data_IF_932419764615
#
_entry.id   IF_932419764615
#
_cell.length_a   1.000
_cell.length_b   1.000
_cell.length_c   1.000
_cell.angle_alpha   90.00
_cell.angle_beta   90.00
_cell.angle_gamma   90.00
#
_symmetry.space_group_name_H-M   'P 1'
#
loop_
_entity.id
_entity.type
_entity.pdbx_description
1 polymer ?
#
# COMPACT_ATOMS: atom_id res chain seq x y z
N UNK A 1 -11.63 45.01 21.97
CA UNK A 1 -10.61 45.23 21.96
C UNK A 1 -10.19 43.60 22.43
N UNK A 2 -9.03 42.84 21.87
CA UNK A 2 -8.45 42.82 20.99
C UNK A 2 -8.04 41.87 19.35
N UNK A 3 -8.28 42.07 18.82
CA UNK A 3 -7.37 40.64 17.42
C UNK A 3 -6.70 40.34 17.36
N UNK A 4 -6.13 39.37 17.53
CA UNK A 4 -4.31 39.22 17.09
C UNK A 4 -4.31 38.63 15.63
N UNK A 5 -4.37 39.26 14.64
CA UNK A 5 -3.64 38.56 12.98
C UNK A 5 -2.43 38.55 13.34
N UNK A 6 -1.95 36.63 13.45
CA UNK A 6 -0.60 36.12 12.72
C UNK A 6 -0.57 36.47 11.26
N UNK A 7 -0.07 37.38 11.07
CA UNK A 7 1.25 38.04 9.89
C UNK A 7 2.11 36.58 9.87
N UNK A 8 2.04 35.50 8.75
CA UNK A 8 2.89 34.66 8.21
C UNK A 8 3.96 35.71 7.33
N UNK A 9 4.90 35.37 7.61
CA UNK A 9 5.99 36.59 7.03
C UNK A 9 6.40 35.46 5.95
N UNK A 10 6.09 36.13 4.60
CA UNK A 10 6.87 35.56 2.98
C UNK A 10 8.18 35.16 2.80
N UNK A 11 9.05 34.77 3.97
CA UNK A 11 10.02 34.57 4.02
C UNK A 11 10.48 33.04 4.31
N UNK A 12 9.35 32.59 4.82
CA UNK A 12 9.20 30.65 5.02
C UNK A 12 8.95 30.36 4.20
N UNK A 13 8.74 30.70 2.62
CA UNK A 13 7.79 30.29 1.52
C UNK A 13 8.92 30.19 0.45
N UNK A 14 9.91 30.76 0.90
CA UNK A 14 10.84 31.03 -0.46
C UNK A 14 11.98 29.86 0.10
N UNK A 15 12.43 29.63 1.20
CA UNK A 15 13.55 28.43 1.72
C UNK A 15 12.85 26.79 0.95
N UNK A 16 11.30 26.88 1.41
CA UNK A 16 11.02 25.49 0.42
C UNK A 16 11.64 25.16 -0.56
N UNK A 17 10.90 26.59 -1.38
CA UNK A 17 11.39 26.20 -2.82
C UNK A 17 13.18 26.11 -3.61
N UNK A 18 13.96 25.95 -2.29
CA UNK A 18 15.50 26.27 -2.89
C UNK A 18 16.12 24.55 -2.24
N UNK A 19 15.21 23.97 -1.66
CA UNK A 19 15.22 22.72 -1.96
C UNK A 19 15.37 21.79 -3.07
N UNK A 20 13.72 21.62 -3.45
CA UNK A 20 13.46 20.99 -4.73
C UNK A 20 14.40 21.64 -6.00
N UNK A 21 15.03 22.21 -6.11
CA UNK A 21 16.23 22.50 -7.09
C UNK A 21 17.47 21.49 -7.38
N UNK A 22 17.74 20.76 -6.18
CA UNK A 22 19.29 20.39 -6.48
C UNK A 22 18.87 19.14 -6.23
N UNK A 23 17.25 18.04 -6.50
CA UNK A 23 17.70 17.11 -6.49
C UNK A 23 17.07 16.63 -8.23
N UNK A 24 17.55 17.43 -8.98
CA UNK A 24 17.09 17.10 -10.67
C UNK A 24 18.61 17.42 -11.48
N UNK A 25 19.15 17.49 -11.01
CA UNK A 25 20.69 17.99 -12.09
C UNK A 25 21.76 16.38 -12.02
N UNK A 26 21.75 15.13 -11.48
CA UNK A 26 22.45 14.31 -11.51
C UNK A 26 22.27 13.14 -12.28
N UNK A 27 22.67 13.87 -13.90
CA UNK A 27 21.84 12.59 -14.95
C UNK A 27 22.56 12.71 -16.30
N UNK A 28 23.79 13.43 -16.26
CA UNK A 28 24.86 13.68 -17.32
C UNK A 28 25.90 13.39 -17.18
N UNK A 29 26.50 12.19 -17.47
CA UNK A 29 28.05 12.56 -17.65
C UNK A 29 28.77 10.96 -18.81
N UNK A 30 28.98 11.84 -20.01
CA UNK A 30 29.64 11.55 -21.12
C UNK A 30 30.84 10.27 -21.30
N UNK A 31 30.64 10.33 -22.48
CA UNK A 31 31.68 8.87 -23.52
C UNK A 31 33.27 9.11 -23.05
N UNK A 32 33.88 8.63 -23.02
CA UNK A 32 35.17 8.44 -22.74
C UNK A 32 35.46 6.98 -23.49
N UNK A 33 36.16 6.62 -24.78
CA UNK A 33 36.75 5.27 -25.02
C UNK A 33 38.07 5.48 -24.78
N UNK A 34 38.89 4.34 -24.00
CA UNK A 34 40.47 4.65 -23.93
C UNK A 34 40.82 3.40 -25.07
N UNK A 35 41.67 4.20 -25.80
CA UNK A 35 42.86 3.49 -26.82
C UNK A 35 43.54 2.77 -26.65
N UNK A 36 43.94 1.77 -27.19
CA UNK A 36 45.53 0.73 -26.98
C UNK A 36 46.13 0.67 -26.50
N UNK A 37 46.56 -0.71 -25.60
CA UNK A 37 47.65 -0.98 -25.17
C UNK A 37 48.00 -1.32 -24.12
N UNK A 38 47.96 -2.41 -23.70
CA UNK A 38 49.13 -3.23 -22.80
C UNK A 38 48.89 -4.35 -22.18
N UNK A 39 49.11 -5.40 -22.58
CA UNK A 39 49.08 -7.20 -21.96
C UNK A 39 49.70 -6.92 -20.67
N UNK A 40 48.99 -6.88 -19.49
CA UNK A 40 49.70 -7.76 -18.32
C UNK A 40 48.76 -8.85 -17.62
N UNK A 41 49.49 -10.11 -17.78
CA UNK A 41 48.84 -11.25 -16.66
C UNK A 41 49.18 -10.50 -15.92
N UNK A 42 47.95 -10.81 -15.18
CA UNK A 42 47.72 -11.54 -13.07
C UNK A 42 47.03 -11.94 -12.86
N UNK A 43 46.20 -13.13 -12.64
CA UNK A 43 45.56 -13.99 -12.30
C UNK A 43 45.01 -13.16 -11.19
N UNK A 44 43.93 -12.38 -10.58
CA UNK A 44 43.20 -12.29 -9.04
C UNK A 44 41.73 -12.61 -9.73
N UNK A 45 41.45 -13.32 -9.05
CA UNK A 45 39.58 -13.78 -9.10
C UNK A 45 39.56 -12.35 -8.57
N UNK A 46 39.33 -11.31 -9.09
CA UNK A 46 37.69 -10.41 -8.65
C UNK A 46 36.55 -11.03 -7.93
N UNK A 47 36.64 -11.60 -6.96
CA UNK A 47 34.93 -11.74 -6.35
C UNK A 47 34.78 -10.01 -6.26
N UNK A 48 33.69 -9.84 -7.35
CA UNK A 48 33.29 -8.88 -7.54
C UNK A 48 31.80 -9.12 -6.92
N UNK A 49 31.44 -8.89 -5.58
CA UNK A 49 30.53 -9.05 -4.51
C UNK A 49 29.27 -8.51 -5.53
N UNK A 50 28.31 -9.48 -6.11
CA UNK A 50 27.01 -8.88 -6.71
C UNK A 50 26.61 -7.69 -5.98
N UNK A 51 26.48 -6.62 -6.05
CA UNK A 51 25.67 -5.77 -5.37
C UNK A 51 24.21 -5.94 -5.68
N UNK A 52 23.44 -6.67 -4.72
CA UNK A 52 21.95 -7.03 -4.86
C UNK A 52 21.38 -5.09 -5.22
N UNK A 53 20.92 -5.38 -6.17
CA UNK A 53 20.03 -4.14 -6.90
C UNK A 53 19.04 -4.12 -6.33
N UNK A 54 18.62 -3.27 -5.23
CA UNK A 54 17.78 -2.91 -4.18
C UNK A 54 16.84 -2.71 -5.70
N UNK A 55 15.58 -2.97 -6.38
CA UNK A 55 14.88 -2.87 -7.35
C UNK A 55 13.76 -1.74 -6.18
N UNK A 56 13.09 -0.62 -7.13
CA UNK A 56 12.12 0.45 -6.13
C UNK A 56 10.42 -0.22 -6.22
N UNK A 57 10.07 0.27 -5.17
CA UNK A 57 8.75 -0.62 -5.06
C UNK A 57 7.84 0.58 -5.97
N UNK A 58 6.56 -0.71 -5.69
CA UNK A 58 5.49 0.42 -6.54
C UNK A 58 4.65 1.15 -5.56
N UNK A 59 3.97 2.40 -5.63
CA UNK A 59 3.18 2.48 -5.02
C UNK A 59 1.79 1.96 -4.51
N UNK A 60 1.65 2.09 -3.01
CA UNK A 60 0.27 1.30 -2.70
C UNK A 60 -0.60 2.71 -1.90
N UNK A 61 -0.43 3.38 -2.41
CA UNK A 61 -1.66 5.01 -2.17
C UNK A 61 -2.28 5.64 -3.48
N UNK A 62 -3.55 5.49 -2.70
CA UNK A 62 -4.42 6.03 -3.90
C UNK A 62 -5.04 7.68 -3.31
N UNK A 63 -5.15 8.74 -4.37
CA UNK A 63 -5.78 9.97 -4.04
C UNK A 63 -4.67 11.01 -3.28
N UNK A 64 -4.86 12.23 -3.46
CA UNK A 64 -4.11 13.43 -2.36
C UNK A 64 -4.75 14.11 -1.78
N UNK A 65 -5.71 14.31 -1.59
CA UNK A 65 -6.25 15.02 0.05
C UNK A 65 -6.72 13.74 0.72
N UNK A 66 -7.87 13.01 0.45
CA UNK A 66 -8.32 11.76 0.88
C UNK A 66 -7.68 10.67 0.06
N UNK A 67 -6.49 10.18 1.10
CA UNK A 67 -5.38 9.35 0.57
C UNK A 67 -5.67 7.74 1.55
N UNK A 68 -5.88 7.27 0.50
CA UNK A 68 -5.65 5.13 1.08
C UNK A 68 -4.56 4.80 0.59
N UNK A 69 -3.54 4.39 2.14
CA UNK A 69 -2.81 3.58 1.71
C UNK A 69 -2.75 2.02 2.40
N UNK A 70 -3.05 1.25 1.54
CA UNK A 70 -3.21 -0.43 1.78
C UNK A 70 -1.89 -1.50 2.30
N UNK A 71 -2.31 -2.61 2.65
CA UNK A 71 -1.50 -3.13 3.36
C UNK A 71 -1.14 -4.45 3.74
N UNK A 72 -0.57 -5.33 3.46
CA UNK A 72 -0.73 -6.87 4.07
C UNK A 72 -0.55 -7.82 2.77
N UNK A 73 -0.53 -8.80 2.48
CA UNK A 73 -0.40 -9.83 2.11
C UNK A 73 -1.59 -11.14 2.27
N UNK A 74 -2.27 -11.47 1.48
CA UNK A 74 -3.44 -12.77 1.89
C UNK A 74 -2.98 -13.80 2.50
N UNK A 75 -1.83 -14.36 2.72
CA UNK A 75 -0.97 -15.27 3.44
C UNK A 75 -0.28 -14.33 4.53
N UNK A 76 0.14 -13.64 4.97
CA UNK A 76 0.69 -12.42 6.16
C UNK A 76 0.07 -12.87 7.25
N UNK A 77 -0.12 -12.10 8.57
CA UNK A 77 -0.73 -12.45 9.92
C UNK A 77 -2.27 -11.47 9.31
N UNK A 78 -2.32 -10.23 8.49
CA UNK A 78 -3.41 -9.39 7.89
C UNK A 78 -3.52 -8.74 6.48
N UNK A 79 -4.53 -8.35 6.48
CA UNK A 79 -5.00 -7.57 5.46
C UNK A 79 -5.20 -5.92 6.08
N UNK A 80 -5.12 -4.18 5.66
CA UNK A 80 -5.81 -3.94 5.90
C UNK A 80 -5.06 -2.38 5.00
N UNK A 81 -5.68 -1.22 5.48
CA UNK A 81 -5.36 0.13 5.32
C UNK A 81 -5.46 1.48 6.42
N UNK A 82 -4.64 2.45 5.52
CA UNK A 82 -4.49 3.45 6.40
C UNK A 82 -5.13 4.73 5.70
N UNK A 83 -6.11 5.06 6.49
CA UNK A 83 -6.57 6.42 5.34
C UNK A 83 -6.97 7.80 5.92
N UNK A 84 -6.20 8.93 5.21
CA UNK A 84 -5.83 10.04 5.83
C UNK A 84 -6.59 11.02 5.47
N UNK A 85 -6.49 12.05 5.65
CA UNK A 85 -7.08 13.28 5.27
C UNK A 85 -8.56 12.96 5.41
N UNK A 86 -9.35 12.40 6.60
CA UNK A 86 -10.69 12.69 6.60
C UNK A 86 -11.20 13.54 7.72
N UNK A 87 -11.76 13.96 7.78
CA UNK A 87 -12.68 15.62 8.76
C UNK A 87 -13.06 14.89 9.97
N UNK A 88 -12.28 15.79 10.91
CA UNK A 88 -13.02 15.17 12.22
C UNK A 88 -14.59 15.13 11.87
N UNK A 89 -14.87 14.55 13.35
CA UNK A 89 -16.46 14.82 13.79
C UNK A 89 -17.53 14.06 13.05
N UNK A 90 -17.03 13.14 11.95
CA UNK A 90 -17.69 12.20 10.91
C UNK A 90 -18.11 11.09 12.18
N UNK A 91 -19.43 10.56 12.09
CA UNK A 91 -20.08 9.54 12.92
C UNK A 91 -19.86 8.33 11.55
N UNK A 92 -18.74 7.39 12.73
CA UNK A 92 -18.69 6.09 12.06
C UNK A 92 -18.50 4.76 13.08
N UNK A 93 -19.43 3.71 12.90
CA UNK A 93 -18.90 3.08 13.93
C UNK A 93 -18.44 1.51 12.95
N UNK A 94 -17.41 0.70 14.11
CA UNK A 94 -17.26 -0.61 13.24
C UNK A 94 -18.29 -1.54 12.74
N UNK A 95 -19.41 -1.20 13.12
CA UNK A 95 -20.45 -2.30 12.51
C UNK A 95 -21.10 -1.73 10.51
N UNK A 96 -20.78 -0.14 10.71
CA UNK A 96 -21.18 0.40 9.45
C UNK A 96 -20.09 -0.18 8.50
N UNK A 97 -18.84 0.02 8.82
CA UNK A 97 -17.37 -0.96 8.09
C UNK A 97 -17.71 -2.53 7.83
N UNK A 98 -18.09 -2.63 8.91
CA UNK A 98 -18.45 -4.41 8.54
C UNK A 98 -19.50 -4.54 7.52
N UNK A 99 -20.38 -3.79 7.70
CA UNK A 99 -21.52 -4.01 6.97
C UNK A 99 -21.26 -4.09 5.26
N UNK A 100 -20.25 -3.31 5.03
CA UNK A 100 -19.65 -2.91 3.56
C UNK A 100 -18.45 -4.50 3.63
N UNK A 101 -17.95 -4.74 4.28
CA UNK A 101 -16.82 -5.83 4.38
C UNK A 101 -17.99 -7.08 3.88
N UNK A 102 -18.82 -7.25 4.37
CA UNK A 102 -19.48 -8.24 4.27
C UNK A 102 -20.23 -8.81 2.80
N UNK A 103 -20.31 -6.94 2.56
CA UNK A 103 -20.92 -6.87 0.86
C UNK A 103 -19.78 -7.73 0.03
N UNK A 104 -18.69 -7.14 0.76
CA UNK A 104 -17.44 -7.71 -0.26
C UNK A 104 -17.53 -9.27 -0.30
N UNK A 105 -17.45 -9.64 1.24
CA UNK A 105 -16.87 -11.26 1.31
C UNK A 105 -17.13 -12.68 0.28
N UNK A 106 -16.63 -12.96 -0.13
CA UNK A 106 -16.83 -13.88 -1.33
C UNK A 106 -17.78 -15.35 -0.34
N UNK A 107 -17.91 -16.51 -0.81
CA UNK A 107 -18.51 -17.54 -0.07
C UNK A 107 -20.42 -16.92 0.06
N UNK A 108 -20.63 -15.73 -0.63
CA UNK A 108 -21.91 -15.88 -0.59
C UNK A 108 -23.38 -16.56 -1.49
N UNK A 109 -22.65 -17.23 -1.92
CA UNK A 109 -23.35 -18.03 -2.70
C UNK A 109 -22.92 -19.22 -3.18
N UNK A 110 -23.56 -20.40 -3.37
CA UNK A 110 -22.76 -21.98 -3.62
C UNK A 110 -22.25 -21.96 -4.83
N UNK A 111 -21.87 -21.13 -5.74
CA UNK A 111 -20.69 -21.56 -6.41
C UNK A 111 -19.68 -20.13 -6.25
N UNK A 112 -19.09 -20.07 -5.09
CA UNK A 112 -18.18 -19.34 -4.57
C UNK A 112 -17.36 -20.44 -3.72
N UNK A 113 -16.01 -19.57 -3.44
CA UNK A 113 -15.16 -20.38 -3.38
C UNK A 113 -15.26 -20.58 -1.48
N UNK A 114 -14.70 -21.86 -0.41
CA UNK A 114 -15.61 -22.41 0.51
C UNK A 114 -14.69 -21.66 1.93
N UNK A 115 -13.63 -20.58 1.48
CA UNK A 115 -13.16 -19.99 2.60
C UNK A 115 -14.18 -19.12 3.71
N UNK A 116 -14.14 -19.12 4.55
CA UNK A 116 -15.29 -18.66 6.07
C UNK A 116 -14.54 -17.71 6.70
N UNK A 117 -13.61 -17.17 5.65
CA UNK A 117 -12.38 -16.19 6.48
C UNK A 117 -13.69 -15.01 6.78
N UNK A 118 -13.79 -14.69 7.94
CA UNK A 118 -15.13 -13.74 8.50
C UNK A 118 -13.77 -12.43 7.91
N UNK A 119 -14.37 -11.38 7.41
CA UNK A 119 -13.16 -10.25 6.98
C UNK A 119 -13.79 -9.36 7.89
N UNK A 120 -13.38 -9.69 9.45
CA UNK A 120 -13.68 -9.34 10.61
C UNK A 120 -13.30 -7.67 10.61
N UNK A 121 -13.57 -6.72 10.69
CA UNK A 121 -12.64 -5.19 10.78
C UNK A 121 -12.86 -5.02 12.25
N UNK A 122 -11.24 -4.34 11.99
CA UNK A 122 -10.77 -3.68 13.41
C UNK A 122 -10.27 -2.62 13.64
N UNK A 123 -10.94 -1.33 13.70
CA UNK A 123 -10.13 -0.25 13.63
C UNK A 123 -9.62 0.34 15.10
N UNK A 124 -8.12 0.26 14.21
CA UNK A 124 -6.74 0.46 15.11
C UNK A 124 -7.17 2.15 15.50
N UNK A 125 -7.06 2.91 15.05
CA UNK A 125 -6.89 4.63 15.18
C UNK A 125 -7.88 5.49 14.58
N UNK A 126 -7.78 6.88 14.98
CA UNK A 126 -8.14 7.54 14.27
C UNK A 126 -9.73 8.12 14.56
N UNK A 127 -10.48 7.09 15.14
CA UNK A 127 -11.90 7.02 15.98
C UNK A 127 -11.69 6.98 17.34
N UNK A 128 -12.88 7.70 17.85
CA UNK A 128 -12.60 8.04 19.23
C UNK A 128 -13.51 6.71 19.86
N UNK A 129 -13.78 6.63 20.97
CA UNK A 129 -14.94 5.54 21.46
C UNK A 129 -15.86 5.92 21.26
N UNK A 130 -16.59 7.13 21.40
CA UNK A 130 -17.93 7.74 20.95
C UNK A 130 -18.08 7.54 19.35
N UNK A 131 -17.55 6.60 18.92
CA UNK A 131 -17.60 6.42 17.17
C UNK A 131 -17.39 7.25 16.15
N UNK A 132 -16.66 8.75 16.37
CA UNK A 132 -16.76 9.98 15.66
C UNK A 132 -14.95 10.04 15.47
N UNK A 133 -14.94 10.11 13.82
CA UNK A 133 -13.25 10.19 13.59
C UNK A 133 -12.65 11.80 14.50
N UNK A 134 -11.26 11.84 14.40
CA UNK A 134 -10.52 12.56 14.97
C UNK A 134 -10.24 13.58 14.34
N UNK A 135 -9.84 13.17 13.21
CA UNK A 135 -9.17 14.45 12.01
C UNK A 135 -7.82 13.53 11.80
N UNK A 136 -7.38 12.37 12.71
CA UNK A 136 -5.79 11.71 12.41
C UNK A 136 -6.21 10.64 11.46
N UNK A 137 -5.39 10.03 11.16
CA UNK A 137 -5.16 8.89 10.30
C UNK A 137 -6.02 7.86 11.01
N UNK A 138 -6.69 6.71 10.09
CA UNK A 138 -7.52 6.16 10.60
C UNK A 138 -6.81 4.70 10.16
N UNK A 139 -6.23 3.60 10.78
CA UNK A 139 -6.06 2.38 10.57
C UNK A 139 -7.16 1.48 10.69
N UNK A 140 -6.83 0.69 9.81
CA UNK A 140 -8.49 -0.66 9.64
C UNK A 140 -7.78 -1.54 9.47
N UNK A 141 -7.85 -2.54 9.80
CA UNK A 141 -6.77 -3.60 9.85
C UNK A 141 -8.16 -5.29 10.11
N UNK A 142 -7.73 -6.20 8.64
CA UNK A 142 -8.80 -7.48 8.71
C UNK A 142 -7.86 -8.70 9.06
N UNK A 143 -7.47 -9.30 10.18
CA UNK A 143 -6.96 -10.34 10.44
C UNK A 143 -7.06 -12.07 9.50
N UNK A 144 -5.82 -12.53 9.14
CA UNK A 144 -5.68 -13.89 8.37
C UNK A 144 -6.23 -15.28 9.26
N UNK A 145 -7.33 -15.67 9.24
CA UNK A 145 -7.42 -16.65 9.19
C UNK A 145 -7.17 -18.13 9.19
N UNK A 146 -7.09 -18.10 7.81
CA UNK A 146 -6.76 -19.45 7.41
C UNK A 146 -4.88 -19.95 7.01
N UNK A 147 -4.33 -19.89 7.48
CA UNK A 147 -2.90 -19.99 6.84
C UNK A 147 -2.79 -21.39 6.82
N UNK A 148 -3.70 -22.30 5.78
CA UNK A 148 -3.45 -23.60 5.40
C UNK A 148 -1.70 -23.66 4.75
N UNK A 149 -0.83 -23.91 4.99
CA UNK A 149 0.28 -24.54 4.44
C UNK A 149 0.36 -25.63 3.57
N UNK A 150 -0.60 -26.24 3.45
CA UNK A 150 -0.42 -27.91 3.00
C UNK A 150 -0.37 -27.83 1.46
N UNK A 151 -1.41 -26.84 0.90
CA UNK A 151 -1.85 -27.06 -0.23
C UNK A 151 -1.36 -25.92 -1.33
N UNK A 152 0.14 -25.98 -1.44
CA UNK A 152 0.76 -24.92 -2.25
C UNK A 152 2.00 -25.96 -3.05
N UNK A 153 2.28 -26.83 -2.65
CA UNK A 153 3.34 -27.26 -3.39
C UNK A 153 3.46 -27.27 -4.62
N UNK A 154 2.69 -27.32 -5.45
CA UNK A 154 2.64 -27.72 -6.51
C UNK A 154 2.89 -26.16 -7.52
N UNK A 155 2.11 -25.18 -6.64
CA UNK A 155 2.17 -23.97 -7.30
C UNK A 155 4.09 -23.33 -7.06
N UNK A 156 4.74 -24.13 -6.17
CA UNK A 156 6.34 -24.12 -5.62
C UNK A 156 6.74 -24.32 -7.61
N UNK A 157 6.41 -25.26 -7.97
CA UNK A 157 6.49 -25.65 -9.56
C UNK A 157 6.41 -24.36 -10.30
N UNK A 158 5.23 -24.56 -10.78
CA UNK A 158 4.85 -23.75 -11.92
C UNK A 158 4.53 -22.12 -12.04
N UNK A 159 4.42 -21.36 -12.84
CA UNK A 159 3.54 -20.16 -12.88
C UNK A 159 1.99 -20.39 -13.20
N UNK A 160 0.98 -19.86 -12.18
CA UNK A 160 -0.46 -19.98 -13.04
C UNK A 160 -0.88 -19.16 -13.85
N UNK A 161 -1.63 -19.67 -14.72
CA UNK A 161 -2.16 -18.63 -16.16
C UNK A 161 -2.93 -17.77 -15.57
N UNK A 162 -2.82 -16.82 -15.74
CA UNK A 162 -3.66 -15.35 -15.57
C UNK A 162 -3.33 -15.01 -13.77
N UNK A 163 -2.27 -15.48 -13.79
CA UNK A 163 -2.25 -14.47 -12.26
C UNK A 163 -0.51 -14.17 -12.38
N UNK A 164 -0.98 -12.93 -11.46
CA UNK A 164 0.68 -12.19 -11.38
C UNK A 164 2.20 -12.86 -10.78
N UNK A 165 1.84 -14.41 -11.16
CA UNK A 165 3.31 -15.10 -10.15
C UNK A 165 4.34 -15.00 -11.00
N UNK A 166 4.28 -14.32 -12.40
CA UNK A 166 5.50 -14.57 -12.86
C UNK A 166 6.22 -12.92 -13.24
N UNK A 167 5.15 -12.17 -13.16
CA UNK A 167 5.41 -10.60 -13.36
C UNK A 167 6.27 -10.17 -12.13
N UNK A 168 5.41 -10.75 -11.05
CA UNK A 168 6.39 -10.23 -9.46
C UNK A 168 7.19 -10.90 -9.57
N UNK A 169 7.79 -11.91 -10.03
CA UNK A 169 9.35 -12.70 -9.87
C UNK A 169 10.03 -12.08 -10.98
N UNK A 170 9.83 -12.25 -12.31
CA UNK A 170 11.02 -11.17 -12.56
C UNK A 170 10.97 -9.56 -12.63
N UNK A 171 9.91 -9.43 -11.89
CA UNK A 171 9.73 -7.80 -11.46
C UNK A 171 10.84 -7.27 -9.95
N UNK A 172 10.70 -8.71 -9.24
CA UNK A 172 11.36 -8.09 -7.70
C UNK A 172 12.01 -9.79 -7.10
N UNK A 173 12.15 -10.22 -8.19
CA UNK A 173 13.26 -11.62 -7.61
C UNK A 173 12.85 -12.56 -6.85
N UNK A 174 11.15 -12.14 -6.38
CA UNK A 174 10.93 -13.01 -4.84
C UNK A 174 9.55 -13.03 -5.65
N UNK A 175 9.21 -14.53 -5.13
CA UNK A 175 7.41 -14.89 -4.86
C UNK A 175 6.66 -15.54 -3.77
N UNK A 176 5.98 -14.61 -3.36
CA UNK A 176 4.68 -15.30 -2.23
C UNK A 176 4.31 -16.68 -2.65
N UNK A 177 4.94 -17.66 -2.45
CA UNK A 177 4.32 -19.47 -3.44
C UNK A 177 3.44 -19.51 -2.11
N UNK A 178 3.28 -18.97 -1.07
CA UNK A 178 1.80 -19.63 -0.52
C UNK A 178 0.32 -19.09 -1.19
N UNK A 179 0.66 -18.29 -2.00
CA UNK A 179 -0.80 -17.55 -2.49
C UNK A 179 -0.37 -16.63 -3.67
N UNK A 180 -1.61 -15.42 -3.68
CA UNK A 180 -1.23 -14.49 -4.28
C UNK A 180 -0.47 -13.24 -4.34
N UNK A 181 -0.21 -13.16 -2.64
CA UNK A 181 0.75 -12.15 -1.89
C UNK A 181 0.10 -10.76 -2.09
N UNK A 182 0.87 -10.01 -2.77
CA UNK A 182 -0.07 -8.10 -2.43
C UNK A 182 -1.05 -8.31 -4.21
N UNK A 183 -0.86 -9.31 -5.35
CA UNK A 183 -1.69 -9.12 -5.91
C UNK A 183 -3.08 -10.01 -5.83
N UNK A 184 -3.77 -10.53 -4.90
CA UNK A 184 -4.35 -10.66 -4.14
C UNK A 184 -5.61 -10.18 -4.17
N UNK A 185 -7.16 -10.55 -4.61
CA UNK A 185 -7.99 -10.03 -3.99
C UNK A 185 -8.25 -9.56 -2.71
N UNK A 186 -7.49 -10.11 -1.76
CA UNK A 186 -7.84 -10.03 -0.29
C UNK A 186 -7.80 -8.11 0.10
N UNK A 187 -6.28 -7.85 -1.06
CA UNK A 187 -6.26 -6.16 -1.02
C UNK A 187 -7.65 -5.68 -0.93
N UNK A 188 -8.45 -5.99 -1.37
CA UNK A 188 -9.78 -4.93 -2.15
C UNK A 188 -10.64 -4.97 -0.86
N UNK A 189 -10.16 -5.52 0.86
CA UNK A 189 -10.54 -5.58 1.34
C UNK A 189 -10.19 -3.66 2.23
N UNK A 190 -8.78 -3.88 2.06
CA UNK A 190 -8.73 -1.99 2.26
C UNK A 190 -9.27 -0.67 1.52
N UNK A 191 -9.57 -1.44 0.38
CA UNK A 191 -10.35 -0.72 -0.77
C UNK A 191 -11.32 -0.34 0.11
N UNK A 192 -12.57 -1.42 0.27
CA UNK A 192 -13.95 -1.30 0.56
C UNK A 192 -13.88 -0.72 1.86
N UNK A 193 -12.92 -0.94 2.81
CA UNK A 193 -12.84 -0.27 4.18
C UNK A 193 -13.19 1.66 3.73
N UNK A 194 -12.04 1.78 3.31
CA UNK A 194 -11.74 3.65 2.87
C UNK A 194 -13.12 3.87 1.82
N UNK A 195 -13.82 2.96 0.95
CA UNK A 195 -14.81 2.98 0.11
C UNK A 195 -16.29 3.27 1.36
N UNK A 196 -16.46 2.80 2.64
CA UNK A 196 -17.21 2.98 3.44
C UNK A 196 -17.35 4.25 4.00
N UNK A 197 -16.09 4.49 4.45
CA UNK A 197 -15.52 5.66 4.87
C UNK A 197 -15.79 7.21 3.86
N UNK A 198 -15.41 6.99 2.48
CA UNK A 198 -15.90 8.26 2.12
C UNK A 198 -17.10 8.34 1.54
N UNK A 199 -18.06 7.16 1.27
CA UNK A 199 -19.37 7.06 1.10
C UNK A 199 -20.13 7.93 1.88
N UNK A 200 -19.76 7.75 3.21
CA UNK A 200 -20.29 8.46 4.65
C UNK A 200 -19.80 9.53 4.56
N UNK A 201 -19.03 10.31 4.15
CA UNK A 201 -18.42 11.85 4.06
C UNK A 201 -19.23 12.13 2.99
N UNK A 202 -19.11 11.55 1.83
CA UNK A 202 -20.18 12.07 0.81
C UNK A 202 -21.90 12.68 1.43
N UNK A 203 -22.39 11.23 1.97
CA UNK A 203 -23.40 11.31 2.35
C UNK A 203 -23.64 12.77 2.86
N UNK A 204 -22.87 12.61 4.32
CA UNK A 204 -22.94 14.24 5.13
C UNK A 204 -23.01 15.21 4.42
N UNK A 205 -21.53 15.40 3.63
CA UNK A 205 -21.35 16.67 3.04
C UNK A 205 -22.22 17.01 1.61
N UNK A 206 -22.27 15.71 0.79
CA UNK A 206 -23.33 16.36 -0.43
C UNK A 206 -24.62 15.58 -0.32
N UNK A 207 -25.24 14.13 0.59
CA UNK A 207 -26.33 13.49 0.35
C UNK A 207 -26.19 12.59 -0.76
N UNK A 208 -24.97 12.42 -1.24
CA UNK A 208 -24.32 11.45 -1.92
C UNK A 208 -24.87 10.13 -1.43
N UNK A 209 -25.42 8.75 -2.51
CA UNK A 209 -25.44 7.74 -2.55
C UNK A 209 -24.41 6.50 -2.88
#
# INVERSE_FOLDING_TARGET
MVLHNATLSKSTALEALRWNKQLCSAGEVSHALPLVGQRRTNGQSSRRGTRQIVKSSLANTFGTSFRVTTFGESHGGGVGCVIDGVPPRVPITQEELQFELDRRRPGQSRITTPRQETDTCEILSGVSQDGVTLGTPIAVLVRNKDHRGGDYKEMSLAYRPSHADATYDFKYGVRAVQGGGRSSARETIGRVAAGALAKKILQISAGTE
#
